data_IF_565124118445
#
_entry.id   IF_565124118445
#
_cell.length_a   1.000
_cell.length_b   1.000
_cell.length_c   1.000
_cell.angle_alpha   90.00
_cell.angle_beta   90.00
_cell.angle_gamma   90.00
#
_symmetry.space_group_name_H-M   'P 1'
#
loop_
_entity.id
_entity.type
_entity.pdbx_description
1 polymer ?
#
# COMPACT_ATOMS: atom_id res chain seq x y z
N UNK A 1 -41.77 29.83 36.04
CA UNK A 1 -41.42 30.42 34.39
C UNK A 1 -40.22 30.35 34.71
N UNK A 2 -39.61 30.21 32.68
CA UNK A 2 -38.46 29.60 32.59
C UNK A 2 -37.10 28.32 33.34
N UNK A 3 -36.75 27.70 32.66
CA UNK A 3 -36.02 27.82 31.07
C UNK A 3 -35.64 26.19 31.09
N UNK A 4 -35.22 25.82 30.09
CA UNK A 4 -34.71 24.50 29.26
C UNK A 4 -32.92 24.99 29.47
N UNK A 5 -32.02 23.74 29.83
CA UNK A 5 -31.41 23.79 28.33
C UNK A 5 -30.10 22.35 28.69
N UNK A 6 -30.16 20.97 27.86
CA UNK A 6 -29.18 20.20 27.83
C UNK A 6 -28.14 19.93 28.26
N UNK A 7 -27.89 18.42 28.26
CA UNK A 7 -26.32 17.64 28.56
C UNK A 7 -26.76 15.75 28.47
N UNK A 8 -26.90 16.11 26.51
CA UNK A 8 -24.99 15.27 26.37
C UNK A 8 -25.75 13.27 26.94
N UNK A 9 -26.07 12.99 26.30
CA UNK A 9 -25.84 11.08 25.74
C UNK A 9 -24.22 11.01 26.35
N UNK A 10 -23.97 9.96 27.31
CA UNK A 10 -23.00 10.00 26.92
C UNK A 10 -23.00 7.91 26.96
N UNK A 11 -22.50 7.80 25.86
CA UNK A 11 -22.73 6.10 25.01
C UNK A 11 -21.11 5.76 25.15
N UNK A 12 -20.32 5.74 26.23
CA UNK A 12 -19.08 5.25 26.47
C UNK A 12 -19.14 3.75 26.56
N UNK A 13 -19.50 3.22 25.30
CA UNK A 13 -19.48 1.69 25.05
C UNK A 13 -17.80 1.67 24.69
N UNK A 14 -17.20 1.37 25.73
CA UNK A 14 -15.47 0.84 25.44
C UNK A 14 -15.82 -0.39 24.65
N UNK A 15 -15.68 -0.39 23.33
CA UNK A 15 -15.22 -1.54 22.29
C UNK A 15 -14.52 -2.19 22.69
N UNK A 16 -14.24 -3.16 23.44
CA UNK A 16 -12.92 -4.17 23.71
C UNK A 16 -13.00 -4.56 22.44
N UNK A 17 -11.77 -3.64 21.57
CA UNK A 17 -11.53 -4.69 20.48
C UNK A 17 -10.97 -6.19 20.29
N UNK A 18 -12.27 -7.03 19.93
CA UNK A 18 -11.88 -8.57 19.89
C UNK A 18 -10.93 -9.08 19.12
N UNK A 19 -10.03 -9.66 19.36
CA UNK A 19 -8.72 -10.00 19.58
C UNK A 19 -8.86 -11.10 17.57
N UNK A 20 -9.89 -11.05 17.45
CA UNK A 20 -10.64 -11.73 15.88
C UNK A 20 -10.12 -11.00 14.94
N UNK A 21 -10.20 -9.35 14.46
CA UNK A 21 -9.87 -9.11 13.52
C UNK A 21 -8.95 -9.08 12.71
N UNK A 22 -7.47 -9.95 13.29
CA UNK A 22 -6.44 -9.76 12.85
C UNK A 22 -6.08 -11.32 11.65
N UNK A 23 -7.28 -12.04 11.41
CA UNK A 23 -7.33 -13.05 10.68
C UNK A 23 -8.27 -13.44 9.58
N UNK A 24 -9.25 -12.28 9.38
CA UNK A 24 -10.32 -12.77 8.16
C UNK A 24 -9.66 -12.22 6.92
N UNK A 25 -9.27 -13.16 6.32
CA UNK A 25 -8.72 -13.43 5.25
C UNK A 25 -10.31 -13.49 4.79
N UNK A 26 -10.77 -12.58 3.98
CA UNK A 26 -12.13 -13.01 2.75
C UNK A 26 -12.21 -14.30 2.26
N UNK A 27 -13.03 -14.78 2.46
CA UNK A 27 -13.93 -16.06 2.26
C UNK A 27 -13.21 -16.30 0.70
N UNK A 28 -13.69 -15.25 -0.05
CA UNK A 28 -13.57 -15.49 -1.25
C UNK A 28 -12.05 -15.61 -1.92
N UNK A 29 -11.22 -14.68 -1.07
CA UNK A 29 -9.77 -15.05 -1.37
C UNK A 29 -9.39 -15.92 -0.84
N UNK A 30 -9.53 -16.79 0.37
CA UNK A 30 -9.69 -18.75 0.24
C UNK A 30 -9.82 -19.26 -0.74
N UNK A 31 -10.82 -18.83 -1.50
CA UNK A 31 -11.48 -20.07 -2.59
C UNK A 31 -10.14 -19.75 -3.75
N UNK A 32 -10.19 -18.48 -3.99
CA UNK A 32 -9.06 -17.86 -5.18
C UNK A 32 -7.74 -18.95 -5.10
N UNK A 33 -7.40 -18.72 -3.53
CA UNK A 33 -5.80 -18.89 -3.39
C UNK A 33 -5.68 -20.64 -3.23
N UNK A 34 -6.67 -21.77 -3.32
CA UNK A 34 -6.51 -22.91 -3.22
C UNK A 34 -7.54 -23.71 -4.62
N UNK A 35 -8.04 -22.90 -4.94
CA UNK A 35 -9.05 -23.34 -6.34
C UNK A 35 -8.24 -23.12 -7.11
N UNK A 36 -7.90 -22.07 -7.61
CA UNK A 36 -7.04 -21.07 -8.79
C UNK A 36 -5.34 -20.87 -8.94
N UNK A 37 -5.13 -20.32 -7.52
CA UNK A 37 -4.00 -20.13 -7.78
C UNK A 37 -2.75 -21.19 -7.11
N UNK A 38 -2.89 -22.28 -6.35
CA UNK A 38 -2.49 -23.13 -5.88
C UNK A 38 -2.08 -24.55 -7.16
N UNK A 39 -2.99 -24.50 -7.65
CA UNK A 39 -3.37 -25.39 -9.37
C UNK A 39 -2.22 -24.49 -10.22
N UNK A 40 -2.82 -23.31 -10.24
CA UNK A 40 -1.61 -22.59 -11.29
C UNK A 40 0.01 -22.96 -11.32
N UNK A 41 0.11 -22.46 -10.40
CA UNK A 41 1.41 -23.02 -9.62
C UNK A 41 2.19 -23.97 -9.22
N UNK A 42 1.25 -25.34 -9.42
CA UNK A 42 1.75 -26.73 -9.18
C UNK A 42 2.18 -26.82 -11.32
N UNK A 43 0.75 -25.77 -12.11
CA UNK A 43 1.19 -26.34 -13.48
C UNK A 43 2.34 -25.45 -13.79
N UNK A 44 2.90 -24.06 -13.25
CA UNK A 44 4.47 -24.11 -13.64
C UNK A 44 5.24 -24.02 -12.95
N UNK A 45 5.24 -24.61 -11.64
CA UNK A 45 6.57 -25.42 -10.71
C UNK A 45 6.29 -26.95 -10.73
N UNK A 46 6.66 -28.17 -11.23
CA UNK A 46 5.68 -29.25 -11.13
C UNK A 46 7.03 -30.38 -9.96
N UNK A 47 7.90 -29.50 -9.93
CA UNK A 47 8.37 -29.82 -8.54
C UNK A 47 8.38 -29.64 -7.61
N UNK A 48 7.44 -28.46 -7.21
CA UNK A 48 6.52 -27.74 -5.98
C UNK A 48 4.78 -28.37 -6.05
N UNK A 49 4.58 -29.44 -7.02
CA UNK A 49 3.09 -29.45 -7.12
C UNK A 49 2.80 -30.17 -6.05
N UNK A 50 3.43 -31.46 -5.42
CA UNK A 50 3.12 -32.58 -4.24
C UNK A 50 3.17 -31.60 -2.87
N UNK A 51 3.88 -29.88 -2.62
CA UNK A 51 3.90 -29.39 -1.65
C UNK A 51 2.63 -28.56 -1.37
N UNK A 52 2.38 -28.39 -2.47
CA UNK A 52 1.00 -27.11 -3.23
C UNK A 52 -0.14 -27.56 -2.61
N UNK A 53 -0.58 -29.07 -3.23
CA UNK A 53 -1.66 -29.55 -2.95
C UNK A 53 -1.64 -30.59 -1.86
N UNK A 54 -0.68 -30.82 -1.04
CA UNK A 54 -0.82 -31.71 -0.11
C UNK A 54 -2.00 -31.54 1.16
N UNK A 55 -1.90 -29.27 1.21
CA UNK A 55 -2.73 -29.32 2.32
C UNK A 55 -3.36 -27.72 1.42
N UNK A 56 -3.59 -28.05 0.27
CA UNK A 56 -4.79 -26.90 -0.76
C UNK A 56 -5.13 -25.75 0.30
N UNK A 57 -5.61 -26.20 1.45
CA UNK A 57 -6.62 -25.25 2.40
C UNK A 57 -5.65 -24.83 3.00
N UNK A 58 -4.89 -25.38 3.82
CA UNK A 58 -4.17 -24.91 5.09
C UNK A 58 -3.25 -23.86 4.23
N UNK A 59 -2.59 -24.18 3.32
CA UNK A 59 -1.66 -23.46 2.22
C UNK A 59 -2.39 -22.06 1.88
N UNK A 60 -3.86 -22.13 1.02
CA UNK A 60 -4.22 -21.18 1.11
C UNK A 60 -4.63 -20.14 2.22
N UNK A 61 -5.24 -20.42 3.53
CA UNK A 61 -5.20 -19.28 4.49
C UNK A 61 -3.86 -19.19 4.76
N UNK A 62 -2.47 -19.83 5.04
CA UNK A 62 -0.86 -19.14 5.33
C UNK A 62 -1.22 -18.05 4.06
N UNK A 63 -1.37 -18.33 3.07
CA UNK A 63 -0.88 -17.34 2.07
C UNK A 63 -1.82 -16.15 1.70
N UNK A 64 -3.25 -16.50 2.34
CA UNK A 64 -4.01 -14.96 2.68
C UNK A 64 -4.01 -14.02 3.63
N UNK A 65 -3.05 -14.61 4.64
CA UNK A 65 -2.25 -14.04 5.79
C UNK A 65 -1.51 -12.67 5.03
N UNK A 66 -0.30 -13.48 4.70
CA UNK A 66 1.02 -12.89 4.15
C UNK A 66 0.60 -12.20 2.67
N UNK A 67 -0.46 -12.18 1.93
CA UNK A 67 -0.87 -10.90 1.04
C UNK A 67 -1.66 -10.65 1.34
N UNK A 68 -2.52 -9.92 2.64
CA UNK A 68 -3.18 -9.19 2.86
C UNK A 68 -3.61 -8.07 2.43
N UNK A 69 -4.76 -7.69 1.73
CA UNK A 69 -4.01 -5.99 1.36
C UNK A 69 -4.10 -6.05 -0.58
N UNK A 70 -3.82 -7.01 -0.79
CA UNK A 70 -3.88 -7.53 -2.45
C UNK A 70 -4.50 -7.86 -2.77
N UNK A 71 -5.03 -7.73 -4.32
CA UNK A 71 -6.46 -8.48 -5.03
C UNK A 71 -5.58 -10.01 -5.52
N UNK A 72 -7.04 -10.42 -5.91
CA UNK A 72 -6.53 -11.68 -6.67
C UNK A 72 -5.92 -11.29 -8.21
N UNK A 73 -6.10 -10.44 -9.02
CA UNK A 73 -5.30 -9.92 -9.73
C UNK A 73 -3.84 -10.05 -9.98
N UNK A 74 -3.58 -9.07 -9.27
CA UNK A 74 -2.65 -8.30 -8.25
C UNK A 74 -1.33 -9.24 -7.80
N UNK A 75 -2.08 -10.75 -7.32
CA UNK A 75 -1.33 -11.97 -6.75
C UNK A 75 -0.87 -12.55 -8.16
N UNK A 76 -2.11 -12.91 -8.74
CA UNK A 76 -1.72 -13.87 -10.32
C UNK A 76 -1.12 -13.59 -11.76
N UNK A 77 -0.97 -12.15 -11.11
CA UNK A 77 -0.24 -11.53 -12.33
C UNK A 77 1.41 -11.48 -11.41
N UNK A 78 1.23 -11.39 -10.46
CA UNK A 78 2.76 -11.35 -9.60
C UNK A 78 3.54 -12.98 -10.20
N UNK A 79 3.01 -14.13 -9.94
CA UNK A 79 3.06 -15.20 -9.66
C UNK A 79 3.17 -15.50 -11.70
N UNK A 80 2.57 -15.21 -12.10
CA UNK A 80 2.84 -15.53 -13.91
C UNK A 80 4.20 -15.14 -14.43
N UNK A 81 4.38 -13.72 -13.80
CA UNK A 81 5.82 -13.24 -13.95
C UNK A 81 7.17 -13.47 -13.31
N UNK A 82 6.88 -14.10 -12.07
CA UNK A 82 7.61 -14.76 -11.68
C UNK A 82 8.08 -16.09 -12.30
N UNK A 83 6.91 -17.48 -12.90
CA UNK A 83 6.95 -18.33 -13.97
C UNK A 83 7.39 -17.79 -14.83
N UNK A 84 7.94 -16.57 -15.66
CA UNK A 84 8.19 -16.47 -16.76
C UNK A 84 10.69 -16.70 -16.61
N UNK A 85 10.85 -16.74 -15.36
CA UNK A 85 12.08 -17.11 -14.98
C UNK A 85 12.34 -18.67 -15.27
N UNK A 86 13.14 -19.09 -16.26
CA UNK A 86 13.29 -20.09 -17.05
C UNK A 86 14.34 -20.93 -15.47
N UNK A 87 14.81 -20.19 -14.80
CA UNK A 87 15.69 -21.28 -14.25
C UNK A 87 15.39 -20.90 -12.69
N UNK A 88 13.54 -20.51 -12.73
CA UNK A 88 13.47 -21.01 -11.29
C UNK A 88 12.83 -22.51 -11.10
N UNK A 89 13.52 -23.12 -10.80
CA UNK A 89 12.70 -24.87 -10.55
C UNK A 89 11.22 -25.22 -9.41
N UNK A 90 11.58 -23.96 -8.37
CA UNK A 90 10.46 -24.00 -7.38
C UNK A 90 9.81 -23.13 -7.39
N UNK A 91 8.54 -23.11 -6.85
CA UNK A 91 7.40 -22.24 -6.60
C UNK A 91 7.70 -21.26 -6.05
N UNK A 92 7.70 -19.63 -6.25
CA UNK A 92 7.67 -18.91 -5.36
C UNK A 92 6.78 -18.94 -3.95
N UNK A 93 7.79 -18.16 -2.79
CA UNK A 93 6.82 -17.74 -1.57
C UNK A 93 6.02 -16.67 -1.44
N UNK A 94 4.98 -17.14 -0.72
CA UNK A 94 4.20 -16.02 -0.33
C UNK A 94 5.22 -14.20 -0.39
N UNK A 95 5.80 -14.47 0.48
CA UNK A 95 6.60 -13.15 0.37
C UNK A 95 7.78 -12.85 -0.83
N UNK A 96 8.06 -13.74 -1.72
CA UNK A 96 8.30 -13.40 -2.83
C UNK A 96 7.53 -12.43 -3.58
N UNK A 97 5.86 -13.51 -3.89
CA UNK A 97 5.04 -12.70 -4.56
C UNK A 97 4.77 -11.18 -4.19
N UNK A 98 5.05 -10.95 -2.95
CA UNK A 98 4.24 -9.95 -2.41
C UNK A 98 5.23 -9.27 -2.52
N UNK A 99 7.03 -8.97 -2.62
CA UNK A 99 7.85 -8.56 -3.25
C UNK A 99 7.94 -8.07 -4.59
N UNK A 100 6.84 -8.74 -5.16
CA UNK A 100 6.94 -8.70 -6.86
C UNK A 100 5.45 -7.71 -7.55
N UNK A 101 4.74 -8.08 -6.25
CA UNK A 101 3.76 -6.91 -6.03
C UNK A 101 3.86 -5.55 -6.21
N UNK A 102 4.94 -5.48 -4.75
CA UNK A 102 5.01 -4.10 -4.79
C UNK A 102 6.37 -3.56 -5.23
N UNK A 103 7.24 -4.38 -6.72
CA UNK A 103 8.44 -3.87 -7.48
C UNK A 103 7.72 -3.73 -8.25
N UNK A 104 6.00 -4.12 -9.07
CA UNK A 104 5.47 -4.12 -10.12
C UNK A 104 4.44 -3.24 -9.89
N UNK A 105 3.69 -2.24 -8.92
CA UNK A 105 2.93 -1.68 -8.33
C UNK A 105 4.00 -0.61 -7.23
N UNK A 106 4.80 0.06 -7.59
CA UNK A 106 5.73 0.85 -6.61
C UNK A 106 3.98 1.80 -6.60
N UNK A 107 3.77 1.64 -5.19
CA UNK A 107 3.14 2.13 -4.72
C UNK A 107 3.41 3.63 -4.09
N UNK A 108 2.66 4.41 -5.36
CA UNK A 108 2.48 5.68 -5.44
C UNK A 108 2.18 6.56 -3.85
N UNK A 109 3.00 6.06 -2.72
CA UNK A 109 3.20 6.40 -1.81
C UNK A 109 1.51 6.50 -1.17
N UNK A 110 0.26 5.95 -1.06
CA UNK A 110 -0.58 6.70 -1.02
C UNK A 110 -0.99 7.43 -0.04
N UNK A 111 -0.54 8.70 -0.62
CA UNK A 111 -0.48 10.09 0.08
C UNK A 111 -1.70 10.23 1.15
N UNK A 112 -0.92 9.99 2.48
CA UNK A 112 -2.14 9.81 3.59
C UNK A 112 -3.20 11.12 2.81
N UNK A 113 -4.35 10.40 2.92
CA UNK A 113 -5.33 11.42 2.09
C UNK A 113 -5.50 12.38 3.79
N UNK A 114 -5.06 13.76 3.40
CA UNK A 114 -5.25 14.72 4.20
C UNK A 114 -3.17 15.04 4.44
N UNK A 115 -2.66 14.78 3.93
CA UNK A 115 -1.27 15.53 4.03
C UNK A 115 -1.63 16.86 3.25
N UNK A 116 -1.72 17.95 4.19
CA UNK A 116 -1.89 19.02 3.77
C UNK A 116 -0.53 20.09 4.27
N UNK A 117 0.30 20.75 3.48
CA UNK A 117 1.50 21.74 3.69
C UNK A 117 0.97 23.06 3.01
N UNK A 118 1.09 24.55 4.06
CA UNK A 118 1.29 26.05 3.39
C UNK A 118 2.03 26.06 2.39
N UNK A 119 1.51 26.73 2.01
CA UNK A 119 2.16 27.57 0.71
C UNK A 119 3.69 28.07 1.01
N UNK A 120 3.91 28.88 2.33
CA UNK A 120 4.80 28.87 3.22
C UNK A 120 5.85 28.64 3.40
N UNK A 121 5.57 26.70 3.59
CA UNK A 121 6.06 26.04 3.41
C UNK A 121 7.06 25.33 2.30
N UNK A 122 6.15 25.68 1.68
CA UNK A 122 7.19 25.20 -0.06
C UNK A 122 7.93 26.66 -0.65
N UNK A 123 7.55 27.58 -0.36
CA UNK A 123 8.49 28.42 -0.56
C UNK A 123 10.26 28.16 0.53
N UNK A 124 9.82 27.78 1.59
CA UNK A 124 11.08 27.83 2.47
C UNK A 124 11.47 26.94 2.00
N UNK A 125 11.13 25.77 1.21
CA UNK A 125 11.84 24.28 1.25
C UNK A 125 12.35 24.89 -0.36
N UNK A 126 11.87 25.93 -1.37
CA UNK A 126 12.25 26.60 -2.66
C UNK A 126 13.25 27.08 -2.17
N UNK A 127 13.66 27.96 -1.12
CA UNK A 127 14.68 29.03 -0.70
C UNK A 127 15.81 28.28 0.06
N UNK A 128 15.35 27.07 0.78
CA UNK A 128 16.29 26.21 0.82
C UNK A 128 17.46 25.21 -0.31
N UNK A 129 16.44 24.87 -1.03
CA UNK A 129 16.89 24.18 -2.44
C UNK A 129 17.82 25.40 -2.93
N UNK A 130 17.71 26.25 -3.29
CA UNK A 130 18.98 27.41 -4.04
C UNK A 130 19.42 27.78 -3.27
N UNK A 131 19.23 28.11 -1.85
CA UNK A 131 20.72 28.25 -1.24
C UNK A 131 21.32 27.40 -1.40
N UNK A 132 21.10 26.06 -0.93
CA UNK A 132 22.13 24.67 -0.79
C UNK A 132 23.03 24.65 -2.63
N UNK A 133 22.69 25.16 -3.26
CA UNK A 133 22.32 25.06 -4.92
C UNK A 133 23.61 25.93 -5.25
N UNK A 134 23.13 27.62 -4.51
CA UNK A 134 23.92 28.65 -5.74
C UNK A 134 24.46 29.41 -4.07
N UNK A 135 24.59 28.68 -3.23
CA UNK A 135 24.79 29.71 -1.95
C UNK A 135 24.50 31.21 -1.62
N UNK A 136 23.43 30.92 -2.87
CA UNK A 136 22.47 32.72 -3.12
C UNK A 136 21.05 32.58 -3.24
N UNK A 137 20.53 33.37 -2.61
CA UNK A 137 18.70 33.11 -2.60
C UNK A 137 18.23 34.18 -3.59
N UNK A 138 18.27 34.55 -5.07
CA UNK A 138 17.98 35.39 -5.89
C UNK A 138 16.40 34.43 -5.80
N UNK A 139 15.25 36.12 -6.01
CA UNK A 139 14.12 35.68 -5.83
C UNK A 139 13.48 35.00 -7.02
N UNK A 140 14.35 35.58 -8.35
CA UNK A 140 13.22 34.75 -9.89
C UNK A 140 13.96 33.16 -9.57
N UNK A 141 14.87 33.06 -8.90
CA UNK A 141 15.42 31.02 -9.16
C UNK A 141 14.20 30.58 -7.85
N UNK A 142 14.25 31.32 -6.79
CA UNK A 142 13.04 30.85 -5.99
C UNK A 142 11.99 30.29 -6.20
N UNK A 143 11.57 31.41 -6.99
CA UNK A 143 10.46 31.54 -7.60
C UNK A 143 10.26 30.47 -8.83
N UNK A 144 11.25 29.78 -9.89
CA UNK A 144 11.62 28.75 -10.47
C UNK A 144 11.23 27.44 -10.07
N UNK A 145 11.99 27.37 -8.62
CA UNK A 145 12.36 26.05 -7.63
C UNK A 145 10.67 26.03 -6.91
N UNK A 146 9.93 26.99 -6.32
CA UNK A 146 9.00 27.20 -6.21
C UNK A 146 7.86 26.33 -6.39
N UNK A 147 7.79 26.80 -8.34
CA UNK A 147 7.10 26.11 -9.23
C UNK A 147 7.54 24.31 -9.37
N UNK A 148 8.75 24.23 -9.05
CA UNK A 148 8.91 22.75 -9.01
C UNK A 148 8.65 21.86 -8.19
N UNK A 149 8.66 22.53 -6.93
CA UNK A 149 8.10 22.27 -5.05
C UNK A 149 6.83 22.02 -5.37
N UNK A 150 6.04 22.96 -5.89
CA UNK A 150 4.75 22.66 -5.88
C UNK A 150 4.16 21.23 -7.09
N UNK A 151 4.85 21.32 -8.31
CA UNK A 151 4.60 20.16 -9.04
C UNK A 151 5.10 18.99 -8.46
N UNK A 152 5.83 18.90 -7.62
CA UNK A 152 6.53 17.98 -6.97
C UNK A 152 5.68 17.18 -5.82
N UNK A 153 4.97 18.47 -5.35
CA UNK A 153 3.85 18.12 -3.91
C UNK A 153 2.69 17.58 -4.41
N UNK A 154 2.24 18.26 -5.89
CA UNK A 154 0.70 17.76 -6.52
C UNK A 154 1.29 16.31 -7.26
N UNK A 155 2.67 16.03 -7.82
CA UNK A 155 2.72 14.49 -8.24
C UNK A 155 2.59 13.27 -6.83
N UNK A 156 3.42 14.06 -5.83
CA UNK A 156 3.01 13.43 -4.40
C UNK A 156 1.39 13.52 -4.26
N UNK A 157 0.57 14.02 -4.42
CA UNK A 157 -0.90 13.74 -3.63
C UNK A 157 -0.88 14.69 -2.67
N UNK A 158 0.07 15.46 -2.43
CA UNK A 158 0.33 16.49 -1.38
C UNK A 158 -0.89 17.65 -1.29
N UNK A 159 -2.17 18.47 -0.87
CA UNK A 159 -2.48 19.42 -0.77
C UNK A 159 -2.19 20.64 -0.32
N UNK A 160 -1.70 21.77 -0.98
CA UNK A 160 -1.04 23.26 -0.41
C UNK A 160 -2.21 24.17 -0.62
N UNK A 161 -2.38 24.36 0.83
CA UNK A 161 -3.11 25.83 1.34
C UNK A 161 -2.62 26.82 1.10
N UNK A 162 -2.91 27.58 0.56
CA UNK A 162 -2.76 29.20 0.33
C UNK A 162 -3.84 29.87 1.86
N UNK A 163 -3.33 30.54 2.17
CA UNK A 163 -4.10 31.68 2.62
C UNK A 163 -4.29 32.67 1.84
#
# INVERSE_FOLDING_TARGET
GGRMTTALRSNQTTALSAPGDALQVSARMSVFLAEELLPLMAGLWPASANQLDSNARGVALAWGSLLRGFNAQQIREAVLQLGEDADRQYAPRPAEVRAAILRNNPVPRTAPVGRRVSLRVCEMEAEVRVYLRDRSVPAEEVAAELQRVLVEKARQGVSVKGA
#
